data_IF_100300820609
#
_entry.id   IF_100300820609
#
_cell.length_a   1.000
_cell.length_b   1.000
_cell.length_c   1.000
_cell.angle_alpha   90.00
_cell.angle_beta   90.00
_cell.angle_gamma   90.00
#
_symmetry.space_group_name_H-M   'P 1'
#
loop_
_entity.id
_entity.type
_entity.pdbx_description
1 polymer ?
#
# COMPACT_ATOMS: atom_id res chain seq x y z
N UNK A 1 -51.57 25.47 -28.60
CA UNK A 1 -51.45 26.07 -26.79
C UNK A 1 -51.35 24.21 -26.23
N UNK A 2 -52.50 23.11 -26.00
CA UNK A 2 -52.73 21.64 -25.96
C UNK A 2 -50.88 21.03 -26.02
N UNK A 3 -50.78 21.02 -27.03
CA UNK A 3 -49.32 20.69 -27.47
C UNK A 3 -48.10 20.83 -26.89
N UNK A 4 -47.84 21.77 -26.50
CA UNK A 4 -46.77 22.22 -26.13
C UNK A 4 -47.03 22.18 -24.51
N UNK A 5 -47.88 22.41 -23.95
CA UNK A 5 -47.92 21.81 -22.70
C UNK A 5 -48.37 20.36 -22.46
N UNK A 6 -48.19 19.18 -23.23
CA UNK A 6 -47.95 17.98 -23.09
C UNK A 6 -46.19 17.71 -23.13
N UNK A 7 -46.01 18.88 -24.31
CA UNK A 7 -44.13 18.50 -24.38
C UNK A 7 -43.34 19.06 -22.91
N UNK A 8 -43.60 20.19 -22.79
CA UNK A 8 -43.31 20.58 -20.71
C UNK A 8 -43.95 19.60 -20.43
N UNK A 9 -44.71 19.26 -19.68
CA UNK A 9 -44.78 17.77 -18.63
C UNK A 9 -43.80 16.52 -18.81
N UNK A 10 -44.10 16.14 -20.34
CA UNK A 10 -43.18 15.43 -20.67
C UNK A 10 -41.33 15.12 -20.45
N UNK A 11 -40.77 16.61 -20.79
CA UNK A 11 -39.62 17.25 -20.11
C UNK A 11 -39.68 17.17 -19.01
N UNK A 12 -40.28 17.54 -17.97
CA UNK A 12 -40.03 17.42 -16.35
C UNK A 12 -40.49 16.15 -15.97
N UNK A 13 -41.17 15.25 -16.18
CA UNK A 13 -41.16 13.70 -15.91
C UNK A 13 -40.04 13.20 -16.51
N UNK A 14 -39.00 13.82 -17.12
CA UNK A 14 -37.86 12.65 -17.31
C UNK A 14 -36.98 13.41 -16.71
N UNK A 15 -36.60 14.36 -16.02
CA UNK A 15 -36.01 15.18 -15.30
C UNK A 15 -36.24 14.62 -14.17
N UNK A 16 -37.26 13.87 -13.47
CA UNK A 16 -37.08 13.18 -12.29
C UNK A 16 -36.76 11.89 -12.07
N UNK A 17 -36.05 11.19 -13.24
CA UNK A 17 -35.21 10.21 -13.14
C UNK A 17 -34.05 9.83 -12.97
N UNK A 18 -33.26 11.15 -12.83
CA UNK A 18 -31.97 11.69 -12.13
C UNK A 18 -31.48 10.98 -11.30
N UNK A 19 -31.59 9.43 -10.69
CA UNK A 19 -30.87 9.04 -9.56
C UNK A 19 -29.60 9.18 -9.19
N UNK A 20 -29.50 10.19 -8.33
CA UNK A 20 -28.00 10.09 -7.65
C UNK A 20 -27.69 8.84 -7.45
N UNK A 21 -26.49 8.49 -8.05
CA UNK A 21 -25.92 7.40 -7.84
C UNK A 21 -25.01 7.15 -6.85
N UNK A 22 -25.25 6.99 -5.67
CA UNK A 22 -24.65 6.67 -4.37
C UNK A 22 -23.32 5.83 -5.03
N UNK A 23 -21.87 7.27 -5.74
CA UNK A 23 -20.77 6.27 -5.52
C UNK A 23 -20.91 5.25 -4.06
N UNK A 24 -20.03 4.36 -4.38
CA UNK A 24 -19.26 3.74 -3.46
C UNK A 24 -17.96 3.08 -3.36
N UNK A 25 -17.04 3.66 -2.76
CA UNK A 25 -15.84 3.69 -2.87
C UNK A 25 -15.42 1.98 -1.54
N UNK A 26 -14.82 1.59 -2.37
CA UNK A 26 -14.68 0.18 -1.64
C UNK A 26 -12.96 -0.14 -1.56
N UNK A 27 -12.19 -0.12 -0.21
CA UNK A 27 -10.86 0.20 -0.59
C UNK A 27 -10.45 -1.14 0.32
N UNK A 28 -8.88 -2.12 0.02
CA UNK A 28 -8.83 -3.71 0.48
C UNK A 28 -7.66 -2.76 1.70
N UNK A 29 -7.66 -3.31 2.73
CA UNK A 29 -6.75 -3.47 3.27
C UNK A 29 -5.93 -4.65 3.75
N UNK A 30 -4.48 -4.67 4.21
CA UNK A 30 -3.62 -5.15 4.17
C UNK A 30 -2.98 -5.79 5.30
N UNK A 31 -2.48 -6.80 6.39
CA UNK A 31 -1.20 -6.46 6.91
C UNK A 31 -0.37 -7.94 6.66
N UNK A 32 0.77 -7.67 6.73
CA UNK A 32 1.83 -8.37 6.48
C UNK A 32 3.17 -8.18 7.14
N UNK A 33 3.71 -9.58 7.94
CA UNK A 33 4.38 -9.31 8.66
C UNK A 33 6.28 -9.44 7.79
N UNK A 34 7.03 -8.72 8.06
CA UNK A 34 8.49 -8.91 7.38
C UNK A 34 9.66 -8.95 7.73
N UNK A 35 9.26 -10.29 8.60
CA UNK A 35 10.10 -11.41 9.05
C UNK A 35 11.49 -10.70 9.67
N UNK A 36 11.16 -9.82 10.41
CA UNK A 36 12.79 -9.09 10.59
C UNK A 36 13.85 -8.20 9.63
N UNK A 37 12.74 -7.63 9.54
CA UNK A 37 13.19 -6.59 8.07
C UNK A 37 14.49 -4.86 8.70
N UNK A 38 15.67 -5.74 9.06
CA UNK A 38 16.87 -5.00 9.55
C UNK A 38 17.41 -4.68 8.27
N UNK A 39 18.50 -3.91 8.92
CA UNK A 39 19.34 -3.02 7.95
C UNK A 39 20.61 -3.97 7.99
N UNK A 40 22.02 -3.56 7.46
CA UNK A 40 23.38 -4.41 8.16
C UNK A 40 24.23 -3.43 8.93
N UNK A 41 23.50 -2.17 9.29
CA UNK A 41 24.41 -1.86 10.10
C UNK A 41 24.03 -1.36 11.66
N UNK A 42 24.74 -0.99 12.98
CA UNK A 42 24.46 -1.12 13.72
C UNK A 42 23.54 0.15 14.51
N UNK A 43 22.04 -0.20 15.01
CA UNK A 43 21.56 0.95 16.14
C UNK A 43 21.79 1.20 16.99
N UNK A 44 22.85 2.62 17.40
CA UNK A 44 23.03 2.67 18.82
C UNK A 44 21.94 2.18 19.95
N UNK A 45 22.29 1.80 21.03
CA UNK A 45 21.08 1.14 22.20
C UNK A 45 20.41 0.12 21.55
N UNK A 46 20.54 -0.73 20.27
CA UNK A 46 19.68 -1.78 19.95
C UNK A 46 19.95 -2.94 20.24
N UNK A 47 19.72 -3.89 19.89
CA UNK A 47 20.57 -5.51 20.49
C UNK A 47 20.11 -6.19 18.39
N UNK A 48 20.92 -5.46 17.53
CA UNK A 48 20.60 -5.73 16.65
C UNK A 48 21.85 -6.50 15.74
N UNK A 49 22.60 -6.91 16.97
CA UNK A 49 23.95 -7.47 16.80
C UNK A 49 24.61 -8.65 15.84
N UNK A 50 22.91 -9.46 15.63
CA UNK A 50 22.73 -10.69 14.97
C UNK A 50 22.99 -10.68 13.41
N UNK A 51 22.13 -9.10 13.21
CA UNK A 51 21.66 -8.54 11.60
C UNK A 51 23.04 -7.83 10.88
N UNK A 52 24.38 -7.82 11.94
CA UNK A 52 25.32 -7.34 11.15
C UNK A 52 26.44 -8.26 10.18
N UNK A 53 27.07 -7.96 9.21
CA UNK A 53 27.94 -8.72 8.47
C UNK A 53 29.07 -9.51 9.54
N UNK A 54 29.20 -9.36 10.47
CA UNK A 54 30.11 -10.26 11.09
C UNK A 54 29.25 -11.08 12.67
N UNK A 55 27.66 -10.53 12.50
CA UNK A 55 27.05 -11.00 13.24
C UNK A 55 26.72 -12.57 12.85
N UNK A 56 26.00 -13.32 13.62
CA UNK A 56 25.37 -14.76 13.63
C UNK A 56 24.81 -14.71 12.31
N UNK A 57 23.64 -14.38 11.50
CA UNK A 57 23.24 -14.19 10.00
C UNK A 57 24.05 -14.29 9.15
N UNK A 58 25.22 -13.13 9.28
CA UNK A 58 25.90 -12.69 8.58
C UNK A 58 25.19 -12.15 7.73
N UNK A 59 24.32 -10.90 7.96
CA UNK A 59 23.63 -10.10 7.10
C UNK A 59 24.46 -8.58 6.50
N UNK A 60 23.95 -8.48 5.13
CA UNK A 60 25.00 -7.57 4.58
C UNK A 60 23.86 -7.07 3.07
N UNK A 61 24.26 -6.01 2.86
CA UNK A 61 23.86 -5.25 1.96
C UNK A 61 23.17 -6.31 1.01
N UNK A 62 24.16 -6.52 0.50
CA UNK A 62 23.04 -8.14 -0.64
C UNK A 62 22.27 -9.10 0.20
N UNK A 63 22.12 -8.98 0.97
CA UNK A 63 21.02 -10.04 1.41
C UNK A 63 19.41 -8.85 1.74
N UNK A 64 19.91 -7.85 2.78
CA UNK A 64 19.25 -6.87 2.53
C UNK A 64 18.10 -5.90 1.23
N UNK A 65 19.23 -6.21 0.46
CA UNK A 65 18.44 -5.78 -0.83
C UNK A 65 17.88 -6.59 -1.51
N UNK A 66 18.36 -8.24 -1.78
CA UNK A 66 17.35 -8.84 -2.03
C UNK A 66 16.00 -9.01 -1.24
N UNK A 67 15.88 -9.05 0.07
CA UNK A 67 14.58 -8.75 1.21
C UNK A 67 13.92 -8.07 0.88
N UNK A 68 14.16 -6.77 0.64
CA UNK A 68 13.62 -5.65 0.20
C UNK A 68 12.99 -5.78 -1.29
N UNK A 69 13.51 -6.74 -2.53
CA UNK A 69 13.03 -6.71 -3.54
C UNK A 69 12.00 -7.39 -3.42
N UNK A 70 12.30 -8.50 -2.39
CA UNK A 70 10.92 -9.97 -2.35
C UNK A 70 9.72 -9.16 -1.89
N UNK A 71 10.47 -8.69 -0.47
CA UNK A 71 9.32 -7.52 0.25
C UNK A 71 8.35 -6.94 -0.59
N UNK A 72 8.92 -6.16 -0.96
CA UNK A 72 8.11 -5.17 -2.51
C UNK A 72 7.09 -6.01 -3.24
N UNK A 73 7.86 -6.83 -3.76
CA UNK A 73 6.88 -7.72 -4.71
C UNK A 73 5.09 -8.08 -3.85
N UNK A 74 5.48 -8.82 -2.81
CA UNK A 74 4.82 -9.23 -2.04
C UNK A 74 3.68 -8.36 -1.63
N UNK A 75 4.28 -7.29 -1.41
CA UNK A 75 3.37 -5.44 -1.12
C UNK A 75 2.57 -5.25 -2.40
N UNK A 76 3.28 -4.95 -3.42
CA UNK A 76 2.63 -4.61 -4.09
C UNK A 76 1.52 -5.16 -5.25
N UNK A 77 1.22 -7.11 -4.55
CA UNK A 77 0.80 -7.88 -5.31
C UNK A 77 -0.82 -7.81 -4.53
N UNK A 78 -0.44 -7.04 -3.20
CA UNK A 78 -1.57 -7.50 -1.60
C UNK A 78 -2.51 -7.13 -2.36
N UNK A 79 -3.70 -7.85 -2.39
CA UNK A 79 -5.19 -7.52 -2.60
C UNK A 79 -5.59 -7.50 -3.96
N UNK A 80 -4.94 -7.46 -5.02
CA UNK A 80 -4.79 -7.12 -6.29
C UNK A 80 -5.81 -8.14 -6.80
N UNK A 81 -6.02 -9.70 -6.32
CA UNK A 81 -7.00 -10.75 -6.50
C UNK A 81 -8.79 -10.24 -5.61
N UNK A 82 -8.34 -9.47 -5.13
CA UNK A 82 -9.83 -8.73 -4.85
C UNK A 82 -10.20 -7.43 -5.65
N UNK A 83 -9.11 -6.46 -6.01
CA UNK A 83 -9.33 -5.18 -6.46
C UNK A 83 -8.08 -5.39 -7.32
N UNK A 84 -8.56 -6.28 -8.62
CA UNK A 84 -7.70 -6.38 -10.04
C UNK A 84 -7.08 -4.86 -9.99
N UNK A 85 -5.83 -4.52 -10.22
CA UNK A 85 -5.26 -3.57 -10.45
C UNK A 85 -4.97 -2.38 -10.02
N UNK A 86 -5.68 -2.29 -8.39
CA UNK A 86 -6.10 -1.51 -7.59
C UNK A 86 -5.42 -1.90 -6.16
N UNK A 87 -5.41 -2.55 -5.55
CA UNK A 87 -4.75 -3.96 -4.59
C UNK A 87 -4.83 -3.14 -3.25
N UNK A 88 -4.34 -3.33 -1.97
CA UNK A 88 -4.48 -2.49 -0.90
C UNK A 88 -4.18 -1.04 -0.91
N UNK A 89 -4.84 -0.07 -0.15
CA UNK A 89 -4.65 1.08 -0.38
C UNK A 89 -4.12 1.81 1.37
N UNK A 90 -4.27 0.85 2.29
CA UNK A 90 -3.50 0.64 3.26
C UNK A 90 -2.73 -0.58 3.54
N UNK A 91 -1.80 -1.01 4.10
CA UNK A 91 -0.96 -1.59 4.36
C UNK A 91 -0.08 -1.81 6.06
N UNK A 92 -0.74 -2.40 7.05
CA UNK A 92 -0.29 -2.61 8.22
C UNK A 92 1.13 -3.18 7.87
N UNK A 93 2.38 -2.97 8.53
CA UNK A 93 3.32 -3.87 8.56
C UNK A 93 4.03 -4.41 10.37
N UNK A 94 4.93 -5.63 10.56
CA UNK A 94 5.14 -5.52 11.57
C UNK A 94 6.81 -6.25 11.31
N UNK A 95 7.38 -6.14 12.38
CA UNK A 95 9.04 -6.94 12.13
C UNK A 95 9.68 -5.72 11.03
N UNK A 96 9.62 -4.36 11.43
CA UNK A 96 10.63 -3.88 11.21
C UNK A 96 11.53 -3.17 11.81
N UNK A 97 12.37 -2.88 11.91
CA UNK A 97 13.84 -2.55 12.69
C UNK A 97 13.56 -0.68 13.16
N UNK A 98 13.71 0.20 11.67
CA UNK A 98 13.92 1.21 11.92
C UNK A 98 12.66 1.76 10.45
N UNK A 99 12.73 3.26 10.87
CA UNK A 99 12.36 4.12 9.77
C UNK A 99 13.26 4.39 8.44
N UNK A 100 14.19 3.88 8.63
CA UNK A 100 15.13 3.69 7.14
C UNK A 100 15.08 2.51 6.22
N UNK A 101 14.42 1.21 7.29
CA UNK A 101 14.02 0.15 6.48
C UNK A 101 12.46 0.33 5.75
N UNK A 102 12.01 1.26 6.63
CA UNK A 102 10.47 1.60 5.46
C UNK A 102 10.95 2.34 4.26
N UNK A 103 11.87 3.62 4.81
CA UNK A 103 12.63 4.09 3.45
C UNK A 103 12.41 3.55 2.23
N UNK A 104 14.13 2.46 2.49
CA UNK A 104 14.28 1.81 1.29
C UNK A 104 13.19 0.88 1.19
N UNK A 105 12.63 0.26 1.56
CA UNK A 105 11.19 -0.57 1.26
C UNK A 105 10.04 0.00 0.60
N UNK A 106 9.68 1.34 0.70
CA UNK A 106 8.40 1.93 -0.78
C UNK A 106 9.23 2.50 -1.90
N UNK A 107 10.93 2.77 -1.65
CA UNK A 107 12.06 3.29 -2.81
C UNK A 107 11.86 1.96 -3.57
N UNK A 108 11.32 1.26 -3.38
CA UNK A 108 11.72 -0.23 -4.31
C UNK A 108 10.41 -0.29 -5.80
N UNK A 109 11.08 -0.66 -6.77
CA UNK A 109 10.72 -0.10 -7.93
C UNK A 109 9.10 -0.67 -8.04
N UNK A 110 8.82 -1.83 -7.38
CA UNK A 110 7.50 -2.70 -7.37
C UNK A 110 6.63 -2.02 -6.65
N UNK A 111 6.76 -1.13 -5.54
CA UNK A 111 6.10 0.11 -4.63
C UNK A 111 6.26 1.60 -4.70
N UNK A 112 7.23 2.03 -5.97
CA UNK A 112 7.54 3.34 -6.07
C UNK A 112 5.92 3.56 -7.14
N UNK A 113 5.61 3.38 -7.55
CA UNK A 113 4.44 3.45 -8.90
C UNK A 113 3.11 3.41 -8.15
N UNK A 114 3.19 2.80 -7.17
CA UNK A 114 2.10 2.92 -5.87
C UNK A 114 2.19 4.11 -4.93
N UNK A 115 2.91 4.45 -5.07
CA UNK A 115 2.97 6.00 -4.63
C UNK A 115 3.14 6.20 -3.31
N UNK A 116 3.24 5.05 -2.34
CA UNK A 116 2.97 4.55 -0.68
C UNK A 116 3.13 5.90 -0.13
N UNK A 117 3.14 5.93 1.10
CA UNK A 117 3.72 6.72 2.41
C UNK A 117 3.53 6.21 3.32
N UNK A 118 4.47 6.02 4.39
CA UNK A 118 4.20 5.62 5.71
C UNK A 118 4.61 6.44 6.78
N UNK A 119 3.61 5.67 8.01
CA UNK A 119 3.99 6.18 8.89
C UNK A 119 4.83 4.83 10.17
N UNK A 120 5.91 5.38 10.63
CA UNK A 120 6.53 4.56 11.92
C UNK A 120 7.19 4.61 13.06
N UNK A 121 6.22 4.10 14.25
CA UNK A 121 6.17 4.52 15.59
C UNK A 121 7.35 3.65 16.11
N UNK A 122 8.46 3.84 16.94
CA UNK A 122 9.40 3.46 17.75
C UNK A 122 8.55 3.34 18.86
#
# INVERSE_FOLDING_TARGET
>A
MKRFLYFFVAVMLFSLTASAQKKIAVYAVGFYNLENLFDYTHDEGKNDYQYLPDGSYRWNEMKYTHKLQNMSKVLAEMGTDVLPGVGCAFIGVSEVENAHCMEDLVAQPALKERNFKFVHVE
#
